data_IF_538123294714
#
_entry.id   IF_538123294714
#
_cell.length_a   1.000
_cell.length_b   1.000
_cell.length_c   1.000
_cell.angle_alpha   90.00
_cell.angle_beta   90.00
_cell.angle_gamma   90.00
#
_symmetry.space_group_name_H-M   'P 1'
#
loop_
_entity.id
_entity.type
_entity.pdbx_description
1 polymer ?
#
# COMPACT_ATOMS: atom_id res chain seq x y z
N UNK A 1 -24.76 -3.65 -0.17
CA UNK A 1 -23.48 -3.96 -0.77
C UNK A 1 -23.65 -5.45 -1.03
N UNK A 2 -23.69 -5.79 -2.07
CA UNK A 2 -23.12 -6.65 -2.97
C UNK A 2 -21.97 -8.18 -2.26
N UNK A 3 -22.07 -8.97 -1.48
CA UNK A 3 -21.44 -9.75 -1.08
C UNK A 3 -20.29 -9.79 -1.31
N UNK A 4 -20.06 -10.33 -3.00
CA UNK A 4 -19.40 -10.64 -3.74
C UNK A 4 -18.03 -9.31 -3.77
N UNK A 5 -18.83 -8.21 -3.91
CA UNK A 5 -17.76 -7.01 -3.62
C UNK A 5 -17.48 -6.66 -2.93
N UNK A 6 -18.06 -6.82 -1.32
CA UNK A 6 -17.65 -7.30 -0.37
C UNK A 6 -16.08 -7.96 0.06
N UNK A 7 -16.50 -9.06 -0.34
CA UNK A 7 -15.66 -10.38 -0.37
C UNK A 7 -14.23 -9.91 -1.44
N UNK A 8 -14.54 -9.71 -2.44
CA UNK A 8 -13.35 -8.89 -3.10
C UNK A 8 -12.49 -8.16 -2.75
N UNK A 9 -12.86 -7.43 -1.83
CA UNK A 9 -12.48 -5.76 -1.38
C UNK A 9 -11.54 -6.14 -0.41
N UNK A 10 -12.45 -7.13 0.33
CA UNK A 10 -11.31 -7.02 2.24
C UNK A 10 -10.70 -9.36 1.63
N UNK A 11 -10.66 -9.15 0.91
CA UNK A 11 -9.28 -10.62 0.62
C UNK A 11 -8.12 -10.31 0.86
N UNK A 12 -7.39 -10.99 1.66
CA UNK A 12 -5.61 -10.80 1.69
C UNK A 12 -5.24 -11.37 0.32
N UNK A 13 -4.75 -10.34 -0.29
CA UNK A 13 -3.87 -11.00 -1.72
C UNK A 13 -3.50 -11.81 -1.69
N UNK A 14 -2.44 -11.89 -1.13
CA UNK A 14 -1.58 -13.06 -0.92
C UNK A 14 -2.31 -14.77 -0.13
N UNK A 15 -3.73 -14.50 0.40
CA UNK A 15 -4.77 -15.73 0.24
C UNK A 15 -5.65 -16.09 -0.48
N UNK A 16 -6.07 -15.15 -1.71
CA UNK A 16 -7.20 -14.91 -2.59
C UNK A 16 -7.48 -16.06 -2.88
N UNK A 17 -6.88 -16.84 -3.39
CA UNK A 17 -6.91 -18.85 -4.12
C UNK A 17 -7.26 -19.35 -2.87
N UNK A 18 -7.21 -19.06 -1.64
CA UNK A 18 -7.75 -19.99 -0.13
C UNK A 18 -9.19 -19.91 0.03
N UNK A 19 -9.63 -18.56 -0.48
CA UNK A 19 -10.98 -18.11 0.00
C UNK A 19 -12.35 -18.81 -0.82
N UNK A 20 -13.58 -18.77 -0.35
CA UNK A 20 -14.32 -19.96 -1.10
C UNK A 20 -14.64 -18.50 -2.37
N UNK A 21 -14.91 -20.04 -3.34
CA UNK A 21 -14.42 -19.68 -4.39
C UNK A 21 -16.43 -19.05 -4.77
N UNK A 22 -16.61 -17.77 -4.14
CA UNK A 22 -18.23 -17.66 -4.17
C UNK A 22 -18.81 -17.37 -5.12
N UNK A 23 -17.93 -16.54 -6.34
CA UNK A 23 -18.63 -16.43 -7.43
C UNK A 23 -18.70 -17.30 -8.59
N UNK A 24 -17.94 -18.51 -8.57
CA UNK A 24 -18.04 -19.51 -9.06
C UNK A 24 -19.11 -20.68 -8.23
N UNK A 25 -19.77 -20.69 -7.65
CA UNK A 25 -21.02 -20.68 -6.81
C UNK A 25 -22.11 -20.71 -7.06
N UNK A 26 -21.78 -19.14 -7.50
CA UNK A 26 -23.11 -18.08 -8.23
C UNK A 26 -23.60 -18.74 -9.27
N UNK A 27 -22.08 -18.93 -10.23
CA UNK A 27 -22.66 -18.70 -11.32
C UNK A 27 -22.87 -20.84 -11.95
N UNK A 28 -22.50 -21.43 -10.36
CA UNK A 28 -23.01 -22.60 -11.04
C UNK A 28 -24.08 -23.16 -10.77
N UNK A 29 -24.96 -22.22 -9.71
CA UNK A 29 -26.21 -21.71 -9.21
C UNK A 29 -27.26 -21.17 -10.62
N UNK A 30 -26.92 -20.26 -11.29
CA UNK A 30 -27.43 -19.52 -12.63
C UNK A 30 -27.64 -20.31 -13.51
N UNK A 31 -26.58 -21.53 -13.98
CA UNK A 31 -26.12 -22.52 -14.80
C UNK A 31 -27.47 -23.66 -14.43
N UNK A 32 -27.48 -24.17 -13.27
CA UNK A 32 -28.54 -25.16 -13.15
C UNK A 32 -29.80 -24.31 -13.29
N UNK A 33 -30.08 -23.04 -13.16
CA UNK A 33 -31.71 -22.63 -13.51
C UNK A 33 -31.77 -22.49 -14.84
N UNK A 34 -30.68 -22.08 -15.35
CA UNK A 34 -31.41 -22.01 -16.97
C UNK A 34 -30.99 -22.99 -17.68
N UNK A 35 -30.51 -24.23 -17.11
CA UNK A 35 -29.97 -25.59 -18.10
C UNK A 35 -31.37 -26.66 -17.31
N UNK A 36 -32.45 -26.21 -16.65
CA UNK A 36 -33.67 -26.66 -15.47
C UNK A 36 -34.49 -26.75 -16.60
N UNK A 37 -34.86 -28.54 -16.59
CA UNK A 37 -35.50 -29.01 -18.03
C UNK A 37 -36.94 -28.42 -17.37
N UNK A 38 -37.76 -28.20 -18.05
CA UNK A 38 -39.44 -27.43 -17.94
C UNK A 38 -40.09 -28.49 -17.74
N UNK A 39 -40.90 -28.14 -16.53
CA UNK A 39 -41.94 -29.72 -16.51
C UNK A 39 -43.33 -29.67 -17.23
N UNK A 40 -43.27 -28.54 -18.26
CA UNK A 40 -44.44 -28.67 -19.12
C UNK A 40 -43.69 -29.95 -20.35
N UNK A 41 -42.58 -29.59 -20.75
CA UNK A 41 -41.93 -30.59 -21.24
C UNK A 41 -41.07 -32.26 -21.48
N UNK A 42 -40.96 -32.05 -20.01
CA UNK A 42 -40.29 -33.27 -19.38
C UNK A 42 -41.31 -33.84 -18.47
N UNK A 43 -40.98 -35.86 -18.48
CA UNK A 43 -41.89 -36.18 -17.12
C UNK A 43 -40.96 -35.36 -15.59
N UNK A 44 -42.01 -35.88 -14.60
CA UNK A 44 -41.56 -35.25 -13.50
C UNK A 44 -40.16 -36.04 -12.66
N UNK A 45 -40.12 -37.32 -13.41
CA UNK A 45 -38.87 -38.09 -12.85
C UNK A 45 -37.62 -37.42 -13.27
N UNK A 46 -37.60 -37.20 -14.30
CA UNK A 46 -36.48 -36.47 -15.32
C UNK A 46 -35.96 -35.38 -14.59
N UNK A 47 -36.76 -34.29 -13.91
CA UNK A 47 -36.65 -32.94 -13.16
C UNK A 47 -36.08 -33.23 -12.14
N UNK A 48 -36.98 -34.23 -10.81
CA UNK A 48 -36.09 -34.68 -9.96
C UNK A 48 -34.45 -35.27 -9.75
N UNK A 49 -34.59 -36.28 -11.10
CA UNK A 49 -33.11 -36.74 -11.57
C UNK A 49 -31.97 -35.67 -11.84
N UNK A 50 -32.35 -34.69 -12.52
CA UNK A 50 -32.03 -33.47 -12.62
C UNK A 50 -30.81 -32.94 -11.58
N UNK A 51 -32.05 -32.26 -10.75
CA UNK A 51 -32.24 -31.40 -9.25
C UNK A 51 -31.45 -32.36 -8.43
N UNK A 52 -31.20 -34.05 -8.53
CA UNK A 52 -30.78 -34.81 -7.26
C UNK A 52 -29.24 -34.64 -7.92
N UNK A 53 -28.94 -34.90 -9.16
CA UNK A 53 -26.96 -34.72 -10.02
C UNK A 53 -26.75 -33.25 -9.69
N UNK A 54 -27.35 -32.12 -9.73
CA UNK A 54 -27.09 -31.15 -9.12
C UNK A 54 -26.53 -30.65 -8.01
N UNK A 55 -27.41 -31.16 -6.92
CA UNK A 55 -27.14 -30.90 -5.56
C UNK A 55 -25.72 -31.87 -5.24
N UNK A 56 -25.73 -33.02 -5.48
CA UNK A 56 -24.69 -34.21 -5.56
C UNK A 56 -23.33 -33.05 -5.72
N UNK A 57 -23.45 -32.60 -7.17
CA UNK A 57 -22.15 -31.62 -7.34
C UNK A 57 -22.08 -30.42 -6.78
N UNK A 58 -22.99 -29.82 -6.42
CA UNK A 58 -23.45 -28.74 -5.68
C UNK A 58 -22.46 -28.85 -4.05
N UNK A 59 -23.14 -30.11 -3.30
CA UNK A 59 -22.57 -30.14 -1.74
C UNK A 59 -20.86 -30.87 -2.49
N UNK A 60 -20.84 -31.93 -3.41
CA UNK A 60 -19.38 -32.53 -3.34
C UNK A 60 -18.45 -30.90 -3.50
N UNK A 61 -18.70 -30.08 -4.25
CA UNK A 61 -18.30 -28.41 -4.90
C UNK A 61 -17.65 -28.15 -3.35
N UNK A 62 -18.76 -27.83 -2.72
CA UNK A 62 -18.76 -27.74 -1.26
C UNK A 62 -17.96 -28.21 -0.13
N UNK A 63 -17.65 -29.58 0.14
CA UNK A 63 -16.42 -30.09 0.64
C UNK A 63 -15.01 -30.16 0.36
N UNK A 64 -15.21 -29.91 -1.37
CA UNK A 64 -13.97 -29.53 -1.85
C UNK A 64 -13.40 -28.13 -1.32
N UNK A 65 -13.96 -26.98 -1.57
CA UNK A 65 -13.88 -25.72 -0.98
C UNK A 65 -13.73 -25.49 0.45
N UNK A 66 -14.75 -26.46 1.67
CA UNK A 66 -14.51 -26.70 2.60
C UNK A 66 -12.92 -27.19 2.85
N UNK A 67 -12.97 -28.43 2.92
CA UNK A 67 -11.84 -29.28 2.79
C UNK A 67 -10.23 -28.21 2.37
N UNK A 68 -10.18 -27.34 1.82
CA UNK A 68 -9.18 -26.39 1.11
C UNK A 68 -9.04 -25.48 2.43
N UNK A 69 -9.78 -24.81 2.44
CA UNK A 69 -10.16 -23.29 4.09
C UNK A 69 -9.82 -24.39 5.17
N UNK A 70 -10.08 -25.74 5.46
CA UNK A 70 -9.71 -26.26 6.62
C UNK A 70 -8.16 -26.45 6.53
N UNK A 71 -7.76 -27.08 5.83
CA UNK A 71 -6.31 -27.18 5.63
C UNK A 71 -5.19 -26.00 5.72
N UNK A 72 -5.95 -24.96 4.77
CA UNK A 72 -5.08 -23.86 5.20
C UNK A 72 -5.20 -23.17 6.12
N UNK A 73 -6.30 -23.01 7.27
CA UNK A 73 -6.48 -22.50 8.42
C UNK A 73 -5.65 -23.16 9.37
N UNK A 74 -5.86 -24.46 9.29
CA UNK A 74 -4.97 -25.03 10.15
C UNK A 74 -3.32 -25.12 10.01
N UNK A 75 -2.70 -24.69 8.85
CA UNK A 75 -1.74 -24.59 8.37
C UNK A 75 -1.22 -23.00 8.83
N UNK A 76 -1.81 -22.49 8.72
CA UNK A 76 -1.79 -20.96 9.56
C UNK A 76 -1.57 -20.60 10.71
N UNK A 77 -3.08 -21.30 11.39
CA UNK A 77 -2.85 -21.44 13.03
C UNK A 77 -1.29 -22.30 13.35
N UNK A 78 -0.89 -23.01 12.61
CA UNK A 78 -0.06 -23.96 13.57
C UNK A 78 1.39 -22.84 13.30
N UNK A 79 1.48 -22.65 12.13
CA UNK A 79 2.75 -21.41 11.69
C UNK A 79 2.53 -20.26 13.00
N UNK A 80 1.30 -19.73 13.37
CA UNK A 80 1.07 -18.46 14.17
C UNK A 80 1.45 -18.98 15.52
N UNK A 81 1.31 -20.55 15.83
CA UNK A 81 1.51 -20.96 16.90
C UNK A 81 2.65 -21.24 17.13
N UNK A 82 3.28 -21.50 16.26
CA UNK A 82 5.35 -21.51 16.31
C UNK A 82 5.78 -20.44 16.59
N UNK A 83 5.68 -19.50 15.70
CA UNK A 83 5.78 -18.41 15.56
C UNK A 83 5.87 -17.46 16.93
N UNK A 84 4.61 -17.46 17.50
CA UNK A 84 4.32 -17.04 19.03
C UNK A 84 5.36 -17.65 19.79
N UNK A 85 5.66 -18.46 19.91
CA UNK A 85 6.49 -19.46 20.73
C UNK A 85 8.32 -18.78 20.46
N UNK A 86 8.39 -19.11 19.43
CA UNK A 86 9.77 -18.08 19.05
C UNK A 86 9.83 -16.84 19.45
N UNK A 87 8.98 -15.83 19.38
CA UNK A 87 9.19 -14.66 19.88
C UNK A 87 9.00 -14.41 21.43
N UNK A 88 8.13 -15.24 21.58
CA UNK A 88 8.13 -15.47 23.34
C UNK A 88 9.40 -15.73 23.83
N UNK A 89 10.40 -16.52 23.15
CA UNK A 89 11.85 -17.28 23.80
C UNK A 89 12.68 -16.16 22.96
N UNK A 90 12.57 -15.10 22.24
CA UNK A 90 13.04 -14.46 22.29
C UNK A 90 12.69 -13.17 23.03
N UNK A 91 11.81 -12.79 23.65
CA UNK A 91 11.15 -11.43 24.37
C UNK A 91 12.06 -11.88 25.57
N UNK A 92 11.83 -12.94 25.88
CA UNK A 92 12.01 -13.50 27.80
C UNK A 92 13.59 -13.30 27.79
N UNK A 93 14.73 -13.83 26.20
CA UNK A 93 15.72 -13.72 26.29
C UNK A 93 16.64 -12.62 26.72
N UNK A 94 15.64 -11.61 25.51
CA UNK A 94 16.05 -10.40 25.46
C UNK A 94 15.94 -9.72 27.03
N UNK A 95 15.09 -9.64 27.61
CA UNK A 95 14.36 -9.24 28.94
C UNK A 95 15.75 -9.38 30.08
N UNK A 96 15.70 -10.91 29.72
CA UNK A 96 16.94 -11.33 30.95
C UNK A 96 17.99 -10.61 30.87
N UNK A 97 18.66 -11.06 29.44
CA UNK A 97 19.87 -9.94 29.14
C UNK A 97 20.07 -8.65 29.18
N UNK A 98 18.85 -7.51 29.62
CA UNK A 98 18.47 -6.69 30.16
C UNK A 98 18.79 -6.44 32.03
N UNK A 99 17.93 -7.50 32.26
CA UNK A 99 18.18 -7.46 34.33
C UNK A 99 19.61 -8.00 34.37
N UNK A 100 20.05 -8.69 33.39
CA UNK A 100 21.81 -8.66 34.42
C UNK A 100 22.70 -7.82 33.83
N UNK A 101 22.17 -6.85 32.99
CA UNK A 101 22.96 -5.81 32.59
C UNK A 101 22.60 -4.72 33.27
N UNK A 102 21.50 -4.40 33.76
CA UNK A 102 21.68 -3.95 35.00
C UNK A 102 21.93 -3.66 36.44
N UNK A 103 21.92 -5.54 36.71
CA UNK A 103 22.62 -5.47 37.65
C UNK A 103 24.52 -5.48 37.64
N UNK A 104 25.02 -6.02 36.75
CA UNK A 104 26.17 -5.60 36.42
C UNK A 104 26.57 -3.63 36.37
N UNK A 105 25.68 -2.90 36.02
CA UNK A 105 25.97 -1.76 35.78
C UNK A 105 25.54 -0.68 37.22
N UNK A 106 24.54 -1.52 38.09
CA UNK A 106 24.57 -1.34 39.17
C UNK A 106 26.10 -0.88 40.43
N UNK A 107 26.22 -2.58 39.77
CA UNK A 107 27.66 -2.86 40.58
C UNK A 107 29.11 -1.72 40.29
N UNK A 108 28.94 -1.47 38.73
CA UNK A 108 30.00 -0.05 38.24
C UNK A 108 29.58 0.94 38.72
N UNK A 109 28.41 1.29 39.03
CA UNK A 109 27.89 2.37 39.17
C UNK A 109 28.57 3.62 39.95
N UNK A 110 29.19 2.60 41.24
CA UNK A 110 30.10 3.30 42.18
C UNK A 110 31.28 4.19 42.04
N UNK A 111 31.70 3.90 40.62
CA UNK A 111 32.36 4.83 39.79
C UNK A 111 32.22 5.56 38.25
N UNK A 112 31.70 6.51 38.22
CA UNK A 112 32.04 7.85 37.12
C UNK A 112 30.90 8.15 36.31
N UNK A 113 30.44 9.07 36.27
CA UNK A 113 30.12 10.34 34.87
C UNK A 113 29.49 9.92 34.05
N UNK A 114 28.65 10.84 33.34
CA UNK A 114 27.43 10.96 32.03
C UNK A 114 28.59 10.66 30.96
N UNK A 115 28.61 9.38 30.19
CA UNK A 115 28.70 9.27 28.83
C UNK A 115 28.01 8.75 28.13
N UNK A 116 27.54 9.08 26.82
CA UNK A 116 26.85 8.37 25.45
C UNK A 116 26.35 6.89 25.38
N UNK A 117 25.14 6.50 25.58
CA UNK A 117 24.86 4.74 25.33
C UNK A 117 25.91 4.01 25.02
N UNK A 118 26.42 2.99 25.57
CA UNK A 118 27.46 2.17 25.48
C UNK A 118 27.12 1.43 24.11
N UNK A 119 28.23 0.63 23.53
CA UNK A 119 27.93 -0.50 22.33
C UNK A 119 26.61 -1.08 22.56
N UNK A 120 26.93 -1.73 23.73
CA UNK A 120 26.02 -3.00 24.45
C UNK A 120 24.84 -2.08 24.41
N UNK A 121 24.11 -1.14 24.94
CA UNK A 121 23.30 -0.69 25.21
C UNK A 121 22.16 -0.42 23.90
N UNK A 122 23.53 0.17 22.74
CA UNK A 122 22.79 0.22 21.19
C UNK A 122 22.23 -0.69 20.67
N UNK A 123 22.55 -1.89 21.25
CA UNK A 123 22.43 -2.94 20.26
C UNK A 123 21.26 -3.75 21.09
N UNK A 124 21.31 -3.97 22.22
CA UNK A 124 19.94 -4.35 23.10
C UNK A 124 18.77 -2.92 22.78
N UNK A 125 18.90 -1.89 22.57
CA UNK A 125 17.91 -1.09 21.99
C UNK A 125 17.34 -1.39 20.79
N UNK A 126 18.29 -1.96 19.71
CA UNK A 126 17.90 -2.17 18.47
C UNK A 126 17.17 -3.49 18.38
N UNK A 127 17.71 -4.37 19.33
CA UNK A 127 17.07 -6.01 19.81
C UNK A 127 15.38 -5.45 19.96
N UNK A 128 15.18 -4.62 20.84
CA UNK A 128 13.63 -4.40 21.33
C UNK A 128 13.24 -3.75 20.04
N UNK A 129 13.37 -3.12 19.50
CA UNK A 129 12.70 -2.30 18.32
C UNK A 129 12.35 -2.90 17.38
N UNK A 130 13.68 -4.30 16.90
CA UNK A 130 13.28 -5.13 15.96
C UNK A 130 12.40 -6.03 16.49
N UNK A 131 11.92 -6.66 17.86
CA UNK A 131 10.80 -6.94 18.51
C UNK A 131 9.73 -6.64 18.41
N UNK A 132 9.42 -5.79 18.39
CA UNK A 132 8.17 -4.74 18.50
C UNK A 132 8.09 -4.36 17.17
N UNK A 133 8.84 -4.57 16.29
CA UNK A 133 7.89 -5.03 15.19
C UNK A 133 7.77 -6.19 14.90
N UNK A 134 8.47 -7.24 15.12
CA UNK A 134 8.06 -9.16 14.90
C UNK A 134 6.41 -9.20 15.78
N UNK A 135 6.44 -8.89 16.73
CA UNK A 135 5.21 -8.60 17.51
C UNK A 135 4.17 -7.96 16.40
N UNK A 136 4.18 -6.96 16.34
CA UNK A 136 3.78 -6.08 15.21
C UNK A 136 3.09 -6.65 13.81
N UNK A 137 4.30 -7.71 13.59
CA UNK A 137 3.86 -8.29 12.34
C UNK A 137 2.92 -9.23 12.37
N UNK A 138 3.71 -10.53 13.88
CA UNK A 138 3.18 -11.63 13.97
C UNK A 138 1.31 -10.97 14.54
N UNK A 139 1.06 -10.04 14.87
CA UNK A 139 -0.20 -9.54 15.67
C UNK A 139 -1.27 -9.50 14.39
N UNK A 140 -0.67 -8.46 13.26
CA UNK A 140 -1.33 -8.32 12.27
C UNK A 140 -1.91 -9.63 11.59
N UNK A 141 -0.85 -10.67 11.33
CA UNK A 141 -1.39 -11.93 10.83
C UNK A 141 -2.22 -12.59 11.33
N UNK A 142 -2.32 -12.42 12.46
CA UNK A 142 -3.06 -12.81 13.43
C UNK A 142 -4.34 -12.20 13.15
N UNK A 143 -5.17 -10.53 13.16
CA UNK A 143 -6.51 -10.12 12.74
C UNK A 143 -6.35 -11.01 11.31
N UNK A 144 -5.45 -10.71 10.39
CA UNK A 144 -5.73 -11.37 8.86
C UNK A 144 -6.29 -13.09 8.74
N UNK A 145 -5.91 -13.59 9.91
CA UNK A 145 -6.66 -15.03 9.84
C UNK A 145 -7.75 -15.04 10.28
N UNK A 146 -8.00 -14.68 11.54
CA UNK A 146 -9.44 -13.91 12.05
C UNK A 146 -10.37 -13.40 11.45
N UNK A 147 -9.98 -13.12 10.18
CA UNK A 147 -10.98 -12.00 9.12
C UNK A 147 -11.02 -13.37 8.18
N UNK A 148 -10.20 -13.89 7.69
CA UNK A 148 -10.26 -15.07 6.58
C UNK A 148 -10.71 -16.02 7.41
N UNK A 149 -10.96 -16.03 8.65
CA UNK A 149 -12.35 -17.11 9.24
C UNK A 149 -13.28 -16.74 8.90
N UNK A 150 -14.04 -15.26 9.30
CA UNK A 150 -14.88 -14.22 9.19
C UNK A 150 -15.65 -14.92 7.92
N UNK A 151 -14.76 -14.09 7.03
CA UNK A 151 -15.26 -14.00 5.69
C UNK A 151 -15.69 -15.31 4.85
N UNK A 152 -14.92 -16.74 5.09
CA UNK A 152 -15.19 -17.60 4.95
C UNK A 152 -16.42 -18.56 5.61
N UNK A 153 -16.88 -18.24 6.78
CA UNK A 153 -17.48 -18.59 7.04
C UNK A 153 -19.10 -17.73 6.96
N UNK A 154 -18.93 -16.44 6.44
CA UNK A 154 -19.96 -15.54 5.82
C UNK A 154 -20.48 -15.68 4.46
N UNK A 155 -19.24 -16.41 4.24
CA UNK A 155 -19.40 -16.92 2.13
C UNK A 155 -20.16 -18.42 2.60
N UNK A 156 -19.56 -19.27 2.99
CA UNK A 156 -20.80 -20.51 3.07
C UNK A 156 -22.13 -20.20 3.73
N UNK A 157 -22.30 -19.24 4.91
CA UNK A 157 -23.86 -18.97 5.20
C UNK A 157 -24.04 -18.76 3.63
N UNK A 158 -24.35 -17.37 2.97
CA UNK A 158 -24.53 -16.46 2.11
C UNK A 158 -24.84 -17.94 0.98
N UNK A 159 -23.99 -18.38 0.44
CA UNK A 159 -24.09 -18.91 -0.92
C UNK A 159 -25.19 -20.47 -0.25
N UNK A 160 -25.25 -21.28 0.41
CA UNK A 160 -25.71 -22.22 1.26
C UNK A 160 -27.10 -21.48 1.19
N UNK A 161 -27.53 -20.54 2.21
CA UNK A 161 -29.08 -19.39 1.87
C UNK A 161 -29.51 -19.15 0.62
N UNK A 162 -28.34 -18.59 -0.56
CA UNK A 162 -28.91 -18.71 -1.92
C UNK A 162 -29.25 -19.88 -2.54
N UNK A 163 -28.88 -21.37 -2.65
CA UNK A 163 -28.67 -21.88 -3.11
C UNK A 163 -30.35 -23.12 -2.54
N UNK A 164 -30.36 -22.05 -1.36
CA UNK A 164 -31.74 -22.44 -0.86
C UNK A 164 -33.09 -21.99 -0.95
N UNK A 165 -32.71 -20.84 -1.17
CA UNK A 165 -33.93 -19.59 -1.90
C UNK A 165 -33.98 -19.83 -3.14
N UNK A 166 -33.10 -20.68 -4.15
CA UNK A 166 -33.21 -21.19 -5.76
C UNK A 166 -33.85 -22.38 -6.21
N UNK A 167 -33.31 -23.13 -4.97
CA UNK A 167 -34.16 -24.79 -5.44
C UNK A 167 -35.13 -24.81 -3.91
N UNK A 168 -35.89 -23.85 -3.46
CA UNK A 168 -36.83 -24.28 -2.40
C UNK A 168 -36.63 -25.31 -1.55
N UNK A 169 -35.04 -25.55 -1.02
CA UNK A 169 -35.09 -26.34 -0.08
C UNK A 169 -33.81 -26.11 1.43
N UNK A 170 -34.09 -26.81 2.21
CA UNK A 170 -33.56 -26.54 3.50
C UNK A 170 -32.28 -27.29 3.47
N UNK A 171 -31.87 -28.13 2.71
CA UNK A 171 -30.54 -29.05 2.25
C UNK A 171 -29.20 -28.22 2.72
N UNK A 172 -29.19 -26.66 2.32
CA UNK A 172 -28.02 -26.10 2.49
C UNK A 172 -27.38 -25.89 3.71
N UNK A 173 -28.86 -25.28 4.66
CA UNK A 173 -29.22 -24.71 6.37
C UNK A 173 -28.22 -26.21 6.95
N UNK A 174 -29.20 -26.94 6.61
CA UNK A 174 -28.47 -28.46 7.40
C UNK A 174 -27.00 -29.01 6.83
N UNK A 175 -26.88 -28.65 5.56
CA UNK A 175 -25.33 -28.89 5.32
C UNK A 175 -24.42 -28.12 6.01
N UNK A 176 -24.69 -26.31 6.41
CA UNK A 176 -24.06 -25.96 7.06
C UNK A 176 -23.86 -26.23 8.45
N UNK A 177 -24.73 -26.25 8.89
CA UNK A 177 -25.38 -27.29 10.21
C UNK A 177 -24.09 -28.12 10.76
N UNK A 178 -24.25 -29.28 9.73
CA UNK A 178 -23.77 -30.37 9.76
C UNK A 178 -22.11 -30.30 9.93
N UNK A 179 -21.63 -29.36 8.67
CA UNK A 179 -20.21 -29.17 8.43
C UNK A 179 -19.42 -27.76 9.05
N UNK A 180 -20.34 -26.72 8.33
CA UNK A 180 -19.46 -25.44 8.40
C UNK A 180 -19.52 -24.84 9.90
N UNK A 181 -20.29 -25.02 10.39
CA UNK A 181 -20.34 -24.81 11.69
C UNK A 181 -19.51 -25.40 13.16
N UNK A 182 -19.25 -26.89 13.09
CA UNK A 182 -18.21 -27.63 13.44
C UNK A 182 -17.27 -28.30 13.39
N UNK A 183 -16.75 -27.36 11.84
CA UNK A 183 -15.78 -27.12 11.10
C UNK A 183 -14.52 -26.54 11.94
N UNK A 184 -13.38 -26.94 11.92
CA UNK A 184 -11.83 -26.58 12.79
C UNK A 184 -11.84 -25.43 12.45
N UNK A 185 -11.73 -24.66 11.07
CA UNK A 185 -11.68 -23.67 10.59
C UNK A 185 -12.50 -22.27 11.51
N UNK A 186 -13.81 -22.90 12.23
CA UNK A 186 -14.71 -22.26 12.94
C UNK A 186 -14.72 -21.95 14.27
N UNK A 187 -14.66 -23.01 14.70
CA UNK A 187 -14.72 -23.73 16.27
C UNK A 187 -13.73 -23.74 16.69
N UNK A 188 -12.64 -23.45 16.15
CA UNK A 188 -11.47 -23.76 17.33
C UNK A 188 -10.85 -21.61 17.80
N UNK A 189 -11.21 -21.53 18.83
CA UNK A 189 -11.07 -20.15 19.61
C UNK A 189 -9.49 -19.76 19.82
N UNK A 190 -9.03 -21.02 19.10
CA UNK A 190 -7.26 -20.59 19.68
C UNK A 190 -6.50 -19.33 18.92
N UNK A 191 -7.10 -18.86 17.91
CA UNK A 191 -6.90 -17.77 17.20
C UNK A 191 -7.25 -16.52 18.33
N UNK A 192 -8.21 -16.22 18.83
CA UNK A 192 -8.45 -15.30 19.37
C UNK A 192 -7.98 -15.64 20.76
N UNK A 193 -7.62 -16.32 21.38
CA UNK A 193 -7.08 -16.78 22.37
C UNK A 193 -5.08 -15.88 22.30
N UNK A 194 -4.52 -16.37 21.05
CA UNK A 194 -3.05 -15.86 21.10
C UNK A 194 -3.30 -14.54 20.69
N UNK A 195 -4.44 -13.65 20.00
CA UNK A 195 -4.70 -12.21 19.69
C UNK A 195 -4.46 -11.49 21.70
N UNK A 196 -4.82 -12.25 22.12
CA UNK A 196 -5.40 -11.52 23.39
C UNK A 196 -4.08 -11.96 24.23
N UNK A 197 -3.38 -13.11 24.29
CA UNK A 197 -1.97 -13.79 24.77
C UNK A 197 -1.44 -12.46 23.93
N UNK A 198 -1.02 -12.20 22.69
CA UNK A 198 -0.20 -11.35 22.55
C UNK A 198 -0.29 -9.56 22.78
N UNK A 199 -1.87 -9.46 22.73
CA UNK A 199 -2.23 -8.39 23.60
C UNK A 199 -1.33 -8.11 25.03
N UNK A 200 -1.42 -8.80 25.19
CA UNK A 200 -1.47 -8.70 27.07
C UNK A 200 0.44 -8.24 27.18
N UNK A 201 1.07 -9.72 26.09
CA UNK A 201 2.28 -9.75 26.43
C UNK A 201 3.08 -7.88 26.01
N UNK A 202 2.38 -7.69 24.86
CA UNK A 202 2.91 -6.45 24.10
C UNK A 202 2.67 -5.01 25.08
N UNK A 203 1.94 -5.55 25.86
CA UNK A 203 1.18 -4.42 27.01
C UNK A 203 2.12 -4.54 28.04
N UNK A 204 2.33 -5.38 29.01
CA UNK A 204 3.45 -5.82 30.13
C UNK A 204 4.45 -5.48 29.94
N UNK A 205 5.13 -5.90 28.79
CA UNK A 205 6.48 -6.63 28.73
C UNK A 205 7.17 -5.20 28.05
N UNK A 206 6.22 -4.79 26.42
CA UNK A 206 7.12 -4.19 25.68
C UNK A 206 6.63 -2.37 25.80
N UNK A 207 5.48 -2.27 26.37
CA UNK A 207 5.11 -0.82 26.42
C UNK A 207 4.77 -0.24 27.87
N UNK A 208 5.56 -1.35 28.85
CA UNK A 208 5.26 -0.83 30.77
C UNK A 208 4.00 -0.66 31.25
N UNK A 209 2.82 -1.31 30.35
CA UNK A 209 1.65 -0.93 30.91
C UNK A 209 0.75 -0.52 29.96
N UNK A 210 1.08 0.47 29.08
CA UNK A 210 0.25 1.34 28.51
C UNK A 210 -0.33 0.71 26.80
N UNK A 211 -1.66 0.53 27.44
CA UNK A 211 -2.32 -0.31 26.54
C UNK A 211 -2.99 0.11 25.79
N UNK A 212 -2.72 1.43 25.11
CA UNK A 212 -3.53 2.60 24.41
C UNK A 212 -2.17 2.99 23.33
N UNK A 213 -0.65 3.18 23.83
CA UNK A 213 0.38 2.83 23.42
C UNK A 213 0.30 1.76 22.51
N UNK A 214 -0.22 0.50 22.92
CA UNK A 214 0.45 -0.20 22.78
C UNK A 214 -0.07 -0.90 21.32
N UNK A 215 -1.79 -1.11 21.71
CA UNK A 215 -2.83 -1.07 21.18
C UNK A 215 -2.51 0.12 18.84
N UNK A 216 -2.12 1.25 19.67
CA UNK A 216 -2.03 1.83 18.79
C UNK A 216 -1.00 1.32 17.65
N UNK A 217 -0.10 0.63 18.39
CA UNK A 217 1.26 0.08 17.54
C UNK A 217 0.86 -0.88 16.55
N UNK A 218 -0.15 -1.75 17.28
CA UNK A 218 -0.55 -2.97 17.08
C UNK A 218 -1.58 -2.98 16.01
N UNK A 219 -2.42 -2.01 15.98
CA UNK A 219 -3.51 -1.65 15.36
C UNK A 219 -3.39 -1.20 13.99
N UNK A 220 -2.87 -2.08 12.69
CA UNK A 220 -3.16 -1.37 11.83
C UNK A 220 -4.22 -0.01 11.16
N UNK A 221 -4.33 0.97 11.11
CA UNK A 221 -5.49 1.41 10.81
C UNK A 221 -6.23 0.77 9.30
N UNK A 222 -7.22 0.65 9.18
CA UNK A 222 -8.28 -0.44 8.48
C UNK A 222 -7.70 0.12 6.94
N UNK A 223 -7.64 -1.28 6.45
CA UNK A 223 -7.27 -1.39 5.20
C UNK A 223 -7.32 -0.47 4.27
N UNK A 224 -8.57 0.19 4.48
CA UNK A 224 -9.72 0.76 4.04
C UNK A 224 -9.76 2.66 4.40
N UNK A 225 -9.27 3.08 5.82
CA UNK A 225 -9.46 4.08 6.23
C UNK A 225 -8.32 4.90 5.92
N UNK A 226 -8.43 5.66 4.96
CA UNK A 226 -7.75 6.94 4.90
C UNK A 226 -6.76 7.33 6.33
N UNK A 227 -5.50 7.13 6.41
CA UNK A 227 -4.81 7.50 7.19
C UNK A 227 -4.91 9.44 6.98
N UNK A 228 -5.56 10.11 7.63
CA UNK A 228 -5.32 11.23 7.21
C UNK A 228 -4.03 11.04 7.25
N UNK A 229 -3.36 11.85 6.03
CA UNK A 229 -2.09 11.90 6.45
C UNK A 229 -1.63 13.64 7.28
N UNK A 230 -0.91 13.84 7.33
CA UNK A 230 -0.74 14.08 8.87
C UNK A 230 -1.29 16.02 8.67
N UNK A 231 -2.18 16.97 9.23
CA UNK A 231 -2.75 17.99 8.24
C UNK A 231 -1.71 19.17 8.10
N UNK A 232 -0.17 18.76 8.67
CA UNK A 232 0.66 19.30 8.05
C UNK A 232 1.18 19.37 6.51
N UNK A 233 0.92 18.09 6.44
CA UNK A 233 1.32 17.36 4.73
C UNK A 233 0.60 18.20 3.93
N UNK A 234 -0.67 18.16 4.10
CA UNK A 234 -1.50 19.36 3.03
C UNK A 234 -1.56 20.59 3.06
N UNK A 235 -1.32 20.96 4.11
CA UNK A 235 -0.96 22.31 4.19
C UNK A 235 0.48 22.63 2.91
N UNK A 236 1.33 21.88 3.45
CA UNK A 236 2.71 21.75 2.75
C UNK A 236 2.50 21.15 0.63
N UNK A 237 1.36 20.87 0.92
CA UNK A 237 1.09 20.67 -0.44
C UNK A 237 0.58 21.48 -1.11
N UNK A 238 -0.60 22.40 -0.58
CA UNK A 238 -1.43 23.36 -1.02
C UNK A 238 0.03 24.85 -1.08
N UNK A 239 0.59 24.90 -0.28
CA UNK A 239 1.87 25.63 0.00
C UNK A 239 2.47 26.05 -1.87
N UNK A 240 3.03 24.35 -1.79
CA UNK A 240 3.87 24.47 -3.27
C UNK A 240 2.94 24.56 -4.28
N UNK A 241 2.02 23.98 -4.11
CA UNK A 241 0.80 24.23 -5.48
C UNK A 241 1.05 25.80 -5.68
N UNK A 242 0.37 26.81 -4.29
CA UNK A 242 0.09 27.98 -4.41
C UNK A 242 1.67 28.84 -4.80
N UNK A 243 2.83 28.65 -4.24
CA UNK A 243 3.84 29.01 -4.99
C UNK A 243 4.27 28.48 -6.51
N UNK A 244 3.66 27.65 -6.67
CA UNK A 244 4.31 27.06 -8.39
C UNK A 244 3.15 28.04 -9.29
N UNK A 245 2.17 28.26 -8.22
CA UNK A 245 1.14 29.16 -9.85
C UNK A 245 1.33 30.65 -9.56
N UNK A 246 2.34 30.62 -8.52
CA UNK A 246 2.82 32.31 -8.63
C UNK A 246 4.07 32.65 -9.36
N UNK A 247 4.47 31.40 -9.45
CA UNK A 247 6.06 31.19 -10.33
C UNK A 247 6.06 30.85 -12.06
N UNK A 248 4.82 30.22 -12.20
CA UNK A 248 3.73 30.00 -13.73
C UNK A 248 3.43 31.52 -14.04
N UNK A 249 2.76 32.51 -13.25
CA UNK A 249 2.02 33.66 -13.52
C UNK A 249 3.35 35.09 -13.47
N UNK A 250 4.62 35.05 -12.86
CA UNK A 250 6.11 35.47 -12.92
C UNK A 250 6.41 34.94 -14.38
N UNK A 251 6.61 33.63 -14.77
CA UNK A 251 7.27 33.43 -15.71
C UNK A 251 6.36 34.11 -17.61
N UNK A 252 5.06 33.93 -17.25
CA UNK A 252 4.45 34.50 -18.56
C UNK A 252 3.85 35.96 -18.27
N UNK A 253 4.58 36.29 -17.11
CA UNK A 253 4.91 38.04 -16.66
C UNK A 253 6.41 38.43 -17.42
N UNK A 254 7.07 37.86 -17.37
CA UNK A 254 8.51 37.84 -17.69
C UNK A 254 8.94 37.01 -19.51
N UNK A 255 8.35 36.53 -19.77
CA UNK A 255 8.05 36.22 -21.17
C UNK A 255 7.65 37.60 -21.97
N UNK A 256 6.23 37.95 -21.66
CA UNK A 256 5.28 39.02 -21.97
C UNK A 256 6.19 39.85 -21.86
N UNK A 257 7.14 40.56 -21.30
CA UNK A 257 7.88 41.51 -20.95
C UNK A 257 8.83 41.95 -21.72
N UNK A 258 10.10 40.25 -21.58
CA UNK A 258 10.68 40.13 -22.53
C UNK A 258 10.59 40.45 -24.25
N UNK A 259 9.12 39.68 -24.41
CA UNK A 259 8.75 39.91 -25.93
C UNK A 259 8.14 41.18 -26.22
N UNK A 260 7.60 42.20 -25.50
CA UNK A 260 7.13 43.94 -25.81
C UNK A 260 8.62 44.64 -25.74
N UNK A 261 9.18 44.28 -25.02
CA UNK A 261 11.13 45.24 -24.98
C UNK A 261 11.32 44.64 -26.25
N UNK A 262 11.25 43.68 -26.59
CA UNK A 262 12.29 43.05 -28.01
C UNK A 262 11.67 43.77 -28.97
N UNK A 263 10.23 43.89 -29.09
CA UNK A 263 9.13 44.53 -29.74
C UNK A 263 9.68 45.85 -30.26
N UNK A 264 9.95 46.63 -29.30
CA UNK A 264 9.98 48.10 -29.31
C UNK A 264 11.73 48.34 -29.77
N UNK A 265 12.60 47.85 -29.28
CA UNK A 265 13.80 47.53 -30.22
C UNK A 265 14.28 47.40 -31.62
N UNK A 266 12.96 46.18 -31.57
CA UNK A 266 13.39 46.05 -33.39
C UNK A 266 12.16 47.67 -34.11
N UNK A 267 11.14 48.18 -33.65
CA UNK A 267 10.65 49.40 -34.11
C UNK A 267 11.70 50.47 -33.75
N UNK A 268 12.52 50.27 -33.19
CA UNK A 268 13.72 51.71 -32.73
C UNK A 268 15.00 51.72 -34.04
N UNK A 269 14.44 50.20 -34.58
CA UNK A 269 15.69 50.00 -35.27
C UNK A 269 17.18 49.29 -34.99
N UNK A 270 17.23 49.12 -33.80
CA UNK A 270 18.56 48.87 -32.71
C UNK A 270 19.00 47.66 -32.94
N UNK A 271 17.96 46.42 -32.95
CA UNK A 271 18.51 45.45 -33.37
C UNK A 271 17.52 44.59 -34.66
N UNK A 272 18.04 43.73 -35.46
CA UNK A 272 17.39 42.87 -36.67
C UNK A 272 17.01 41.96 -35.78
N UNK A 273 15.69 41.85 -36.48
CA UNK A 273 14.86 40.29 -35.61
C UNK A 273 15.44 39.36 -35.68
N UNK A 274 16.10 38.77 -34.89
CA UNK A 274 17.02 37.79 -33.69
C UNK A 274 15.55 37.29 -33.25
N UNK A 275 14.32 36.58 -33.33
CA UNK A 275 13.50 36.12 -32.41
C UNK A 275 14.54 35.62 -31.48
N UNK A 276 14.37 36.17 -29.94
CA UNK A 276 14.83 35.51 -29.01
C UNK A 276 14.86 33.89 -28.56
N UNK A 277 15.79 33.09 -29.19
CA UNK A 277 15.60 31.72 -29.62
C UNK A 277 15.15 31.08 -28.26
N UNK A 278 14.12 31.06 -27.15
CA UNK A 278 14.01 30.76 -26.07
C UNK A 278 13.59 29.09 -26.01
N UNK A 279 13.26 28.37 -27.40
CA UNK A 279 13.76 27.14 -28.06
C UNK A 279 14.58 25.80 -27.20
N UNK A 280 15.90 26.40 -26.90
CA UNK A 280 17.07 26.00 -26.31
C UNK A 280 16.81 25.22 -24.82
N UNK A 281 16.45 26.29 -24.28
CA UNK A 281 15.95 26.42 -22.69
C UNK A 281 14.43 25.23 -22.91
N UNK A 282 13.45 26.05 -23.30
CA UNK A 282 12.35 24.96 -23.28
C UNK A 282 12.94 23.24 -23.62
N UNK A 283 13.59 22.96 -24.46
CA UNK A 283 14.08 22.22 -24.59
C UNK A 283 14.70 21.10 -23.73
N UNK A 284 16.12 22.27 -22.76
CA UNK A 284 16.68 21.43 -21.30
C UNK A 284 15.43 21.18 -20.49
N UNK A 285 14.45 22.05 -20.00
CA UNK A 285 13.49 22.14 -19.01
C UNK A 285 12.22 20.79 -19.25
N UNK A 286 11.90 20.68 -20.71
CA UNK A 286 10.95 20.07 -20.98
C UNK A 286 11.21 18.41 -20.13
N UNK A 287 12.54 17.86 -20.20
CA UNK A 287 12.61 16.13 -19.78
C UNK A 287 12.00 16.38 -18.36
N UNK A 288 12.76 17.36 -17.25
CA UNK A 288 12.09 18.16 -16.13
C UNK A 288 10.74 18.03 -15.60
N UNK A 289 10.11 18.73 -16.47
CA UNK A 289 9.00 19.25 -16.58
C UNK A 289 7.57 17.86 -16.93
N UNK A 290 8.07 17.07 -17.46
CA UNK A 290 7.23 15.49 -17.96
C UNK A 290 7.65 14.61 -16.74
N UNK A 291 8.58 14.65 -16.09
CA UNK A 291 9.24 13.74 -14.70
C UNK A 291 8.10 14.02 -13.62
N UNK A 292 7.66 15.68 -13.19
CA UNK A 292 6.67 16.48 -12.23
C UNK A 292 5.55 16.15 -12.46
N UNK A 293 5.09 16.61 -13.91
CA UNK A 293 3.65 15.81 -14.70
C UNK A 293 3.56 14.46 -14.15
N UNK A 294 4.49 13.59 -14.61
CA UNK A 294 4.17 12.23 -14.33
C UNK A 294 3.82 11.89 -13.05
N UNK A 295 4.93 12.32 -11.81
CA UNK A 295 4.46 12.24 -10.52
C UNK A 295 2.73 12.62 -9.87
N UNK A 296 2.27 14.34 -10.61
CA UNK A 296 1.04 14.50 -10.14
C UNK A 296 0.08 14.05 -10.40
N UNK A 297 -0.29 13.54 -12.11
CA UNK A 297 -0.86 12.25 -12.54
C UNK A 297 -0.94 10.97 -11.90
N UNK A 298 0.07 10.47 -11.10
CA UNK A 298 0.25 9.14 -10.07
C UNK A 298 0.11 9.84 -9.06
N UNK A 299 -0.36 10.73 -8.39
CA UNK A 299 -0.86 11.10 -7.35
C UNK A 299 -2.18 11.37 -7.62
N UNK A 300 -2.48 11.66 -9.15
CA UNK A 300 -4.36 11.79 -9.23
C UNK A 300 -4.70 10.56 -9.33
N UNK A 301 -4.16 9.62 -10.74
CA UNK A 301 -4.34 8.42 -10.32
C UNK A 301 -4.97 7.38 -9.07
N UNK A 302 -4.09 7.57 -8.25
CA UNK A 302 -4.08 7.19 -7.04
C UNK A 302 -4.98 7.36 -5.88
N UNK A 303 -5.09 8.50 -6.40
CA UNK A 303 -6.14 9.14 -5.65
C UNK A 303 -7.90 8.77 -5.84
N UNK A 304 -8.19 8.47 -7.18
CA UNK A 304 -9.27 8.37 -8.05
C UNK A 304 -9.23 6.80 -7.40
N UNK A 305 -7.96 5.76 -7.63
CA UNK A 305 -8.38 4.46 -7.20
C UNK A 305 -8.73 4.25 -5.58
N UNK A 306 -8.22 5.38 -4.84
CA UNK A 306 -8.71 5.40 -3.49
C UNK A 306 -10.07 5.38 -3.27
N UNK A 307 -10.67 6.19 -3.92
CA UNK A 307 -12.01 6.76 -3.95
C UNK A 307 -13.01 5.74 -4.59
N UNK A 308 -12.51 4.86 -5.31
CA UNK A 308 -13.33 3.62 -5.52
C UNK A 308 -13.11 2.44 -5.14
N UNK A 309 -12.36 2.62 -3.79
CA UNK A 309 -12.30 1.72 -3.22
C UNK A 309 -10.82 0.16 -4.09
N UNK A 310 -10.31 0.88 -4.78
CA UNK A 310 -9.23 -0.18 -5.87
C UNK A 310 -8.28 -0.12 -4.67
N UNK A 311 -7.52 -1.28 -4.12
CA UNK A 311 -6.39 -1.32 -3.11
C UNK A 311 -5.13 -1.07 -4.65
N UNK A 312 -4.77 0.04 -4.25
CA UNK A 312 -3.66 0.54 -5.24
C UNK A 312 -2.18 -0.04 -4.31
N UNK A 313 -2.33 -0.42 -3.16
CA UNK A 313 -0.84 -0.56 -2.43
C UNK A 313 -1.05 -2.60 -2.86
N UNK A 314 -2.11 -3.21 -3.23
CA UNK A 314 -2.07 -4.66 -3.95
C UNK A 314 -1.64 -4.17 -5.00
N UNK A 315 -2.39 -3.49 -6.04
CA UNK A 315 -2.34 -3.19 -7.52
C UNK A 315 -0.72 -2.97 -7.70
N UNK A 316 0.15 -2.53 -7.06
CA UNK A 316 1.54 -2.36 -6.84
C UNK A 316 2.59 -2.91 -6.19
N UNK A 317 2.08 -4.69 -5.84
CA UNK A 317 2.72 -4.86 -4.20
C UNK A 317 3.79 -4.45 -3.21
N UNK A 318 3.13 -3.00 -2.58
CA UNK A 318 3.58 -1.86 -1.83
C UNK A 318 3.32 -2.41 -0.81
N UNK A 319 3.91 -2.40 0.43
CA UNK A 319 4.14 -2.82 1.71
C UNK A 319 2.77 -1.60 2.31
N UNK A 320 1.96 -2.93 3.05
CA UNK A 320 0.57 -2.01 3.34
C UNK A 320 0.86 -0.61 4.72
N UNK A 321 2.40 -1.12 5.09
CA UNK A 321 2.76 -0.37 6.34
C UNK A 321 3.61 0.60 5.85
N UNK A 322 4.21 1.20 4.64
CA UNK A 322 5.11 1.96 4.58
C UNK A 322 4.46 1.84 2.58
N UNK A 323 3.73 2.36 2.54
CA UNK A 323 2.80 3.02 1.08
C UNK A 323 3.47 4.58 1.34
N UNK A 324 3.79 4.80 0.00
CA UNK A 324 3.45 6.49 -0.46
C UNK A 324 2.02 6.71 -0.67
N UNK A 325 1.30 7.46 0.51
CA UNK A 325 0.23 8.58 0.01
C UNK A 325 0.34 9.20 -1.17
N UNK A 326 -0.88 9.07 -1.95
CA UNK A 326 -0.95 10.18 -2.86
C UNK A 326 -0.58 11.73 -2.48
N UNK A 327 -0.76 12.04 -1.09
CA UNK A 327 -0.58 13.20 -0.63
C UNK A 327 1.07 13.54 -0.67
N UNK A 328 1.90 12.50 -0.12
CA UNK A 328 3.31 12.59 -0.39
C UNK A 328 3.72 12.24 -2.03
N UNK A 329 2.94 11.53 -2.72
CA UNK A 329 3.24 11.98 -3.94
C UNK A 329 3.27 13.01 -4.60
N UNK A 330 1.80 14.15 -3.99
CA UNK A 330 1.70 15.57 -4.28
C UNK A 330 2.97 16.08 -3.86
N UNK A 331 3.24 16.07 -2.61
CA UNK A 331 4.06 16.81 -1.72
C UNK A 331 5.50 16.79 -2.74
N UNK A 332 5.89 15.53 -3.41
CA UNK A 332 7.34 15.61 -4.05
C UNK A 332 7.12 16.56 -5.61
N UNK A 333 6.08 15.58 -5.97
CA UNK A 333 5.60 16.69 -7.08
C UNK A 333 5.49 18.30 -6.90
N UNK A 334 4.84 18.86 -6.09
CA UNK A 334 5.02 20.26 -5.86
C UNK A 334 6.43 20.67 -5.34
N UNK A 335 6.76 19.95 -4.33
CA UNK A 335 8.73 20.77 -4.62
C UNK A 335 9.22 20.78 -5.28
N UNK A 336 9.54 19.36 -5.61
CA UNK A 336 9.78 19.56 -7.81
C UNK A 336 9.77 20.88 -8.60
N UNK A 337 8.32 21.03 -8.74
CA UNK A 337 7.81 22.01 -9.71
C UNK A 337 8.02 23.29 -8.75
N UNK A 338 8.38 23.03 -7.71
CA UNK A 338 8.79 24.97 -6.85
C UNK A 338 10.33 24.65 -7.59
N UNK A 339 10.94 24.28 -7.15
CA UNK A 339 12.42 23.59 -7.62
C UNK A 339 12.92 24.28 -9.26
N UNK A 340 11.75 23.85 -10.12
CA UNK A 340 11.92 23.78 -11.46
C UNK A 340 11.65 25.23 -12.00
N UNK A 341 10.66 25.32 -11.34
CA UNK A 341 9.84 27.43 -11.57
C UNK A 341 11.11 28.42 -11.17
N UNK A 342 11.16 28.33 -10.09
CA UNK A 342 12.57 28.77 -9.54
C UNK A 342 13.66 29.12 -10.58
N UNK A 343 14.03 27.43 -11.20
CA UNK A 343 15.58 27.67 -11.83
C UNK A 343 15.11 28.22 -13.12
N UNK A 344 14.10 28.32 -13.51
CA UNK A 344 13.57 28.77 -14.90
C UNK A 344 13.38 30.36 -14.57
N UNK A 345 12.75 30.79 -13.66
CA UNK A 345 12.66 32.38 -13.41
C UNK A 345 14.42 32.67 -13.41
N UNK A 346 15.25 32.42 -12.60
CA UNK A 346 16.70 32.59 -12.52
C UNK A 346 16.97 32.51 -13.12
N UNK A 347 17.10 31.70 -14.50
CA UNK A 347 17.61 31.91 -16.12
C UNK A 347 16.92 32.95 -16.80
N UNK A 348 15.81 33.49 -16.83
CA UNK A 348 15.28 34.62 -17.17
C UNK A 348 15.25 35.73 -17.06
N UNK A 349 15.53 35.90 -15.67
CA UNK A 349 16.35 36.90 -14.71
C UNK A 349 18.18 37.65 -15.14
N UNK A 350 18.67 37.16 -16.01
CA UNK A 350 19.65 37.23 -17.13
C UNK A 350 20.38 38.69 -16.84
N UNK A 351 19.92 40.05 -16.37
CA UNK A 351 20.46 41.09 -16.49
C UNK A 351 21.61 41.55 -15.02
N UNK A 352 20.78 40.74 -14.54
CA UNK A 352 21.53 41.05 -13.28
C UNK A 352 22.03 40.25 -12.70
N UNK A 353 22.42 39.06 -13.28
CA UNK A 353 24.05 37.80 -12.97
C UNK A 353 24.68 37.56 -13.97
N UNK A 354 26.17 37.41 -13.78
CA UNK A 354 27.21 37.27 -14.44
C UNK A 354 27.10 35.60 -14.80
N UNK A 355 26.02 34.72 -14.55
CA UNK A 355 26.79 33.24 -14.30
C UNK A 355 25.72 32.73 -16.16
N UNK A 356 26.93 31.78 -16.80
CA UNK A 356 25.93 31.42 -18.02
C UNK A 356 24.83 30.50 -17.65
N UNK A 357 23.87 30.64 -18.77
CA UNK A 357 22.57 30.10 -19.01
C UNK A 357 22.49 28.18 -18.65
N UNK A 358 23.94 28.13 -19.22
CA UNK A 358 23.59 26.79 -18.77
C UNK A 358 23.65 25.87 -17.19
N UNK A 359 24.44 26.92 -16.41
CA UNK A 359 24.53 26.26 -15.12
C UNK A 359 23.51 26.13 -13.95
N UNK A 360 22.08 27.17 -14.29
CA UNK A 360 21.28 26.49 -14.26
C UNK A 360 20.12 25.68 -14.03
N UNK A 361 20.26 25.01 -15.37
CA UNK A 361 19.64 24.04 -15.27
C UNK A 361 20.49 22.87 -14.73
N UNK A 362 21.72 22.61 -15.09
CA UNK A 362 22.74 21.37 -14.32
C UNK A 362 22.99 21.56 -13.17
N UNK A 363 22.67 23.19 -12.38
CA UNK A 363 22.63 22.77 -10.82
C UNK A 363 21.01 22.17 -10.59
N UNK A 364 20.08 22.46 -11.36
CA UNK A 364 18.80 21.72 -10.90
C UNK A 364 18.60 20.38 -10.86
N UNK A 365 19.30 19.86 -12.19
CA UNK A 365 19.44 18.30 -12.51
C UNK A 365 20.43 17.39 -11.66
N UNK A 366 21.83 18.19 -11.64
CA UNK A 366 22.69 18.03 -10.24
C UNK A 366 21.82 17.76 -9.21
N UNK A 367 21.46 18.78 -8.22
CA UNK A 367 20.80 18.75 -7.31
C UNK A 367 19.55 17.42 -7.39
N UNK A 368 18.81 17.62 -8.57
CA UNK A 368 17.95 16.53 -8.40
C UNK A 368 18.71 15.01 -8.28
N UNK A 369 19.82 14.80 -9.36
CA UNK A 369 20.78 13.34 -9.09
C UNK A 369 20.84 12.97 -7.53
N UNK A 370 21.84 14.20 -7.37
CA UNK A 370 21.79 14.04 -5.66
C UNK A 370 21.37 13.97 -4.92
N UNK A 371 20.26 14.78 -4.60
CA UNK A 371 18.75 14.32 -4.13
C UNK A 371 18.80 12.63 -3.71
N UNK A 372 18.65 12.42 -5.68
CA UNK A 372 17.99 11.06 -5.34
C UNK A 372 18.75 9.69 -4.36
N UNK A 373 20.23 9.89 -5.15
CA UNK A 373 21.32 8.89 -5.20
C UNK A 373 21.36 9.47 -3.47
N UNK A 374 21.55 10.12 -2.92
CA UNK A 374 21.44 10.41 -1.55
C UNK A 374 21.36 9.26 -0.36
N UNK A 375 22.25 8.45 0.20
CA UNK A 375 22.14 7.41 1.14
C UNK A 375 21.77 7.45 2.57
N UNK A 376 21.36 8.61 2.52
CA UNK A 376 21.20 9.13 4.03
C UNK A 376 19.70 9.03 4.50
N UNK A 377 19.02 8.72 5.57
CA UNK A 377 18.04 8.30 5.79
C UNK A 377 17.42 10.11 5.52
N UNK A 378 17.76 10.66 5.32
CA UNK A 378 16.94 12.13 5.43
C UNK A 378 16.07 12.20 3.92
N UNK A 379 14.72 12.93 4.06
CA UNK A 379 13.75 12.92 3.05
C UNK A 379 13.35 12.00 2.06
N UNK A 380 12.56 10.99 2.91
CA UNK A 380 11.79 9.99 2.40
C UNK A 380 13.49 8.79 1.32
N UNK A 381 14.09 8.33 2.39
CA UNK A 381 14.94 7.66 1.11
C UNK A 381 14.32 6.29 1.22
N UNK A 382 13.38 5.97 1.21
CA UNK A 382 12.39 4.27 1.05
C UNK A 382 11.55 4.58 -0.16
N UNK A 383 11.10 6.01 -0.30
CA UNK A 383 10.61 6.56 -1.74
C UNK A 383 11.40 6.79 -3.02
N UNK A 384 12.29 7.02 -2.65
CA UNK A 384 13.08 7.39 -3.49
C UNK A 384 14.09 6.59 -4.12
N UNK A 385 14.63 5.29 -3.21
CA UNK A 385 14.65 3.58 -3.78
C UNK A 385 13.69 3.56 -4.55
N UNK A 386 12.29 3.33 -4.13
CA UNK A 386 11.36 3.05 -5.12
C UNK A 386 11.47 3.58 -6.40
N UNK A 387 11.50 5.07 -6.52
CA UNK A 387 11.11 5.54 -7.55
C UNK A 387 12.66 5.52 -8.78
N UNK A 388 13.39 5.15 -7.81
CA UNK A 388 14.92 5.03 -8.80
C UNK A 388 14.54 3.31 -9.67
N UNK A 389 13.96 2.43 -8.77
CA UNK A 389 13.48 1.14 -9.17
C UNK A 389 12.05 1.24 -10.40
N UNK A 390 11.44 2.25 -10.29
CA UNK A 390 10.19 2.42 -10.66
C UNK A 390 10.81 3.34 -12.66
N UNK A 391 11.89 3.79 -12.46
CA UNK A 391 12.23 4.84 -13.59
C UNK A 391 13.29 3.71 -14.12
N UNK A 392 14.07 2.95 -13.81
CA UNK A 392 14.92 1.63 -14.05
C UNK A 392 14.02 0.94 -14.97
N UNK A 393 12.39 0.47 -14.49
CA UNK A 393 11.40 -0.58 -14.85
C UNK A 393 11.02 0.20 -16.27
N UNK A 394 10.78 1.21 -16.23
CA UNK A 394 10.16 2.34 -17.08
C UNK A 394 11.01 2.70 -18.58
N UNK A 395 12.55 2.11 -18.05
CA UNK A 395 13.57 2.16 -19.26
C UNK A 395 13.83 0.79 -19.74
N UNK A 396 13.51 0.31 -19.25
CA UNK A 396 12.91 -1.76 -20.11
C UNK A 396 11.87 -1.56 -20.63
N UNK A 397 10.55 -1.02 -20.29
CA UNK A 397 9.71 -1.31 -20.95
C UNK A 397 9.79 -0.25 -22.27
N UNK A 398 10.30 0.99 -22.20
CA UNK A 398 10.46 1.38 -23.53
C UNK A 398 11.62 1.20 -24.33
N UNK A 399 12.27 -0.05 -24.15
CA UNK A 399 13.25 -0.59 -24.85
C UNK A 399 12.53 -1.92 -25.18
N UNK A 400 11.46 -2.32 -24.65
CA UNK A 400 10.60 -3.75 -25.39
C UNK A 400 9.49 -2.65 -26.02
N UNK A 401 8.72 -1.65 -26.15
CA UNK A 401 7.70 -1.08 -26.85
C UNK A 401 8.26 -0.28 -28.29
N UNK A 402 9.55 -0.02 -28.61
CA UNK A 402 9.84 0.67 -29.83
C UNK A 402 10.77 -0.40 -30.05
N UNK A 403 10.32 -0.84 -31.52
CA UNK A 403 11.55 -1.39 -32.15
C UNK A 403 12.65 -0.65 -32.55
N UNK A 404 13.48 -1.12 -33.04
CA UNK A 404 14.67 -0.54 -33.63
C UNK A 404 14.25 0.09 -34.61
N UNK A 405 14.58 1.03 -34.97
CA UNK A 405 14.58 1.81 -36.89
C UNK A 405 15.26 1.43 -36.95
N UNK A 406 15.44 0.33 -37.96
CA UNK A 406 16.50 -0.05 -38.98
C UNK A 406 16.74 1.14 -39.90
N UNK A 407 17.66 1.70 -39.52
CA UNK A 407 17.96 2.63 -41.27
C UNK A 407 18.78 1.69 -42.12
#
# INVERSE_FOLDING_TARGET
MKFAEHLSAHITPEWRKQYIQYEAFKDMLYTAQDQAPSLEVTDEDTVKRYYAKFEEKFFQSCEKELAKINTFYSEKLAEAQRRFATLQNELQSTLEAQRDSNIVSILRQRKKTVFPLSHEERVQHRNIRDLKLAFSEFYLSLILLQNYQNLNFTGFRKILKKHDKMLETSRGADWRVAHVEVAPFYTCKKITQLITETETLVTMELEEGDRQKAMKRLRVPPLGAAQPAPAWTTFRVGMYFGIFVVFVAALIYQVALLSAVGNLLCLNGVTKNNSSDYRPMVHIYRGGFLLIEFLFLLGINTYGWRQAGVNHVLIFELNPRNNLSHQHLFEIAGFLGVLWGLSLLFCLFDPFTTIPMQINPLALYGFMLLFLINPTKTCYYKSRFWLLKLLSFLQVVHKVLLPPVTK
#
